data_IF_665315991500
#
_entry.id   IF_665315991500
#
_cell.length_a   1.000
_cell.length_b   1.000
_cell.length_c   1.000
_cell.angle_alpha   90.00
_cell.angle_beta   90.00
_cell.angle_gamma   90.00
#
_symmetry.space_group_name_H-M   'P 1'
#
loop_
_entity.id
_entity.type
_entity.pdbx_description
1 polymer ?
#
# COMPACT_ATOMS: atom_id res chain seq x y z
N UNK A 1 23.81 5.11 -2.85
CA UNK A 1 22.25 4.54 -2.05
C UNK A 1 22.08 4.52 -1.14
N UNK A 2 20.97 5.23 -0.41
CA UNK A 2 20.64 5.02 1.19
C UNK A 2 19.46 4.08 1.92
N UNK A 3 19.66 3.09 2.75
CA UNK A 3 18.58 2.59 3.27
C UNK A 3 18.21 2.71 4.37
N UNK A 4 16.94 3.06 4.70
CA UNK A 4 16.49 3.84 6.36
C UNK A 4 15.14 2.87 6.24
N UNK A 5 14.81 2.62 7.58
CA UNK A 5 13.54 2.16 7.84
C UNK A 5 13.06 2.73 8.96
N UNK A 6 11.52 3.21 8.63
CA UNK A 6 10.60 4.09 9.20
C UNK A 6 9.40 3.44 10.24
N UNK A 7 9.47 3.46 11.23
CA UNK A 7 8.43 2.33 11.97
C UNK A 7 6.97 3.18 11.15
N UNK A 8 5.77 2.32 11.16
CA UNK A 8 4.51 2.69 10.91
C UNK A 8 3.91 2.15 11.84
N UNK A 9 2.67 2.75 12.32
CA UNK A 9 1.64 2.00 12.91
C UNK A 9 1.42 1.33 14.29
N UNK A 10 1.40 1.21 15.12
CA UNK A 10 1.14 0.46 16.19
C UNK A 10 1.86 -1.17 16.41
N UNK A 11 1.70 -2.34 15.17
CA UNK A 11 2.16 -3.35 15.47
C UNK A 11 3.67 -4.00 14.61
N UNK A 12 4.85 -3.03 14.75
CA UNK A 12 5.80 -2.98 14.05
C UNK A 12 5.60 -3.53 12.32
N UNK A 13 4.70 -2.73 11.92
CA UNK A 13 4.83 -2.43 10.62
C UNK A 13 6.13 -1.02 10.30
N UNK A 14 6.58 -1.37 8.88
CA UNK A 14 8.04 -1.18 9.00
C UNK A 14 8.07 -0.12 7.14
N UNK A 15 8.29 0.74 7.12
CA UNK A 15 8.54 1.62 6.09
C UNK A 15 10.21 1.69 5.35
N UNK A 16 10.65 0.23 4.93
CA UNK A 16 11.97 0.48 4.19
C UNK A 16 12.33 1.47 2.78
N UNK A 17 12.79 2.47 3.17
CA UNK A 17 13.34 3.05 2.16
C UNK A 17 14.67 3.04 1.19
N UNK A 18 14.34 2.90 0.20
CA UNK A 18 15.28 2.81 -0.88
C UNK A 18 15.95 3.80 -1.77
N UNK A 19 16.75 5.02 -1.33
CA UNK A 19 17.48 5.85 -1.82
C UNK A 19 18.19 6.22 -2.85
N UNK A 20 17.99 6.53 -3.90
CA UNK A 20 19.51 7.21 -4.68
C UNK A 20 20.08 8.32 -4.03
N UNK A 21 21.21 8.14 -4.60
CA UNK A 21 22.10 9.39 -4.05
C UNK A 21 21.87 10.55 -4.59
N UNK A 22 21.74 11.60 -4.63
CA UNK A 22 21.47 12.91 -5.82
C UNK A 22 23.31 13.64 -5.65
N UNK A 23 23.66 13.96 -7.28
CA UNK A 23 25.03 14.32 -7.11
C UNK A 23 24.76 15.28 -8.19
N UNK A 24 25.67 16.18 -8.43
CA UNK A 24 25.61 17.11 -8.80
C UNK A 24 26.33 16.92 -10.58
N UNK A 25 26.90 15.32 -10.74
CA UNK A 25 26.57 15.24 -12.12
C UNK A 25 25.40 14.46 -12.92
N UNK A 26 24.31 13.80 -11.67
CA UNK A 26 22.90 13.87 -11.68
C UNK A 26 21.83 13.96 -11.15
N UNK A 27 22.03 15.60 -11.47
CA UNK A 27 20.57 16.38 -10.98
C UNK A 27 19.58 15.72 -10.72
N UNK A 28 19.15 15.40 -12.17
CA UNK A 28 17.30 14.35 -11.94
C UNK A 28 17.26 13.64 -10.50
N UNK A 29 18.48 13.33 -9.85
CA UNK A 29 17.97 12.02 -8.75
C UNK A 29 17.93 12.84 -7.18
N UNK A 30 17.85 14.53 -7.81
CA UNK A 30 16.93 15.44 -6.57
C UNK A 30 15.76 15.63 -6.65
N UNK A 31 14.86 14.86 -7.29
CA UNK A 31 13.73 14.48 -7.88
C UNK A 31 12.88 13.68 -8.64
N UNK A 32 13.62 12.21 -8.12
CA UNK A 32 12.87 11.04 -8.21
C UNK A 32 11.44 10.29 -8.68
N UNK A 33 10.52 9.82 -9.56
CA UNK A 33 9.51 9.28 -9.21
C UNK A 33 9.59 8.69 -8.34
N UNK A 34 8.89 8.04 -7.32
CA UNK A 34 8.22 7.36 -6.42
C UNK A 34 7.52 6.16 -6.51
N UNK A 35 7.96 4.68 -6.19
CA UNK A 35 7.33 3.72 -6.15
C UNK A 35 6.98 3.01 -4.49
N UNK A 36 5.98 3.33 -4.25
CA UNK A 36 5.39 2.56 -2.72
C UNK A 36 4.74 1.11 -2.98
N UNK A 37 5.50 0.31 -2.54
CA UNK A 37 5.00 -1.29 -2.58
C UNK A 37 4.95 -1.91 -1.65
N UNK A 38 3.75 -2.68 -1.85
CA UNK A 38 2.84 -3.41 -1.05
C UNK A 38 3.35 -4.88 -1.37
N UNK A 39 4.09 -6.01 -0.46
CA UNK A 39 4.35 -7.47 -0.63
C UNK A 39 2.60 -8.13 -0.52
N UNK A 40 2.37 -9.28 -1.36
CA UNK A 40 1.51 -9.89 -1.01
C UNK A 40 1.94 -10.74 0.47
N UNK A 41 0.94 -11.90 0.38
CA UNK A 41 1.05 -13.00 1.79
C UNK A 41 -0.30 -13.00 2.66
N UNK A 42 -1.21 -12.83 1.67
CA UNK A 42 -2.78 -13.16 1.90
C UNK A 42 -2.99 -12.56 3.73
N UNK A 43 -2.62 -11.25 3.70
CA UNK A 43 -2.59 -10.88 5.25
C UNK A 43 -2.37 -11.25 5.96
N UNK A 44 -1.39 -12.60 6.15
CA UNK A 44 -1.03 -13.47 6.86
C UNK A 44 0.81 -12.92 7.29
N UNK A 45 1.35 -12.49 6.19
CA UNK A 45 2.52 -12.58 6.56
C UNK A 45 2.51 -11.44 5.57
N UNK A 46 4.07 -10.88 5.32
CA UNK A 46 4.53 -9.97 3.88
C UNK A 46 5.81 -10.59 3.37
N UNK A 47 5.66 -11.22 1.88
CA UNK A 47 6.05 -12.35 0.87
C UNK A 47 7.50 -10.86 0.89
N UNK A 48 8.70 -11.68 1.17
CA UNK A 48 10.02 -11.10 1.27
C UNK A 48 10.60 -11.60 -0.24
N UNK A 49 9.95 -11.93 -1.46
CA UNK A 49 9.91 -11.99 -2.92
C UNK A 49 9.33 -11.11 -3.54
N UNK A 50 8.13 -10.21 -3.25
CA UNK A 50 7.61 -9.23 -3.40
C UNK A 50 7.94 -7.64 -3.12
N UNK A 51 9.34 -7.91 -2.21
CA UNK A 51 9.65 -6.83 -1.07
C UNK A 51 11.11 -6.26 -2.26
N UNK A 52 11.90 -6.49 -1.23
CA UNK A 52 13.13 -5.94 -1.43
C UNK A 52 13.81 -6.31 -2.96
N UNK A 53 13.43 -7.21 -3.40
CA UNK A 53 13.78 -7.69 -5.03
C UNK A 53 12.71 -7.11 -5.99
N UNK A 54 12.05 -6.28 -5.37
CA UNK A 54 10.92 -5.26 -6.66
C UNK A 54 11.32 -3.92 -6.38
N UNK A 55 11.77 -3.50 -5.05
CA UNK A 55 12.81 -2.21 -4.92
C UNK A 55 13.67 -1.65 -5.49
N UNK A 56 14.57 -3.25 -5.48
CA UNK A 56 15.83 -2.93 -5.86
C UNK A 56 15.84 -2.85 -7.65
N UNK A 57 14.42 -3.42 -8.10
CA UNK A 57 14.39 -3.45 -9.95
C UNK A 57 13.79 -1.83 -10.23
N UNK A 58 12.68 -1.26 -9.27
CA UNK A 58 12.37 -0.22 -9.73
C UNK A 58 13.70 0.83 -9.30
N UNK A 59 14.24 0.96 -8.46
CA UNK A 59 15.46 1.56 -8.07
C UNK A 59 16.99 1.70 -8.74
N UNK A 60 17.05 0.46 -9.50
CA UNK A 60 17.55 0.19 -10.75
C UNK A 60 17.03 1.07 -12.18
N UNK A 61 15.96 1.37 -12.49
CA UNK A 61 15.05 1.96 -13.14
C UNK A 61 14.71 3.52 -12.76
N UNK A 62 15.61 3.84 -11.97
CA UNK A 62 15.80 5.27 -11.70
C UNK A 62 14.38 5.78 -10.82
N UNK A 63 13.99 5.49 -10.06
CA UNK A 63 12.59 5.32 -8.83
C UNK A 63 13.39 5.59 -7.74
N UNK A 64 12.90 6.31 -7.13
CA UNK A 64 13.29 6.20 -5.26
C UNK A 64 12.20 5.22 -4.97
N UNK A 65 12.12 3.87 -4.40
CA UNK A 65 11.41 2.59 -3.96
C UNK A 65 11.38 2.33 -1.95
N UNK A 66 9.87 2.54 -2.46
CA UNK A 66 9.35 2.62 -0.66
C UNK A 66 8.53 1.31 -0.33
N UNK A 67 9.13 0.20 0.40
CA UNK A 67 8.73 -0.90 0.95
C UNK A 67 7.57 -0.93 2.40
N UNK A 68 6.12 -0.87 2.40
CA UNK A 68 5.93 -1.05 3.20
C UNK A 68 5.02 -2.67 3.71
N UNK A 69 5.96 -3.19 4.83
CA UNK A 69 5.59 -4.21 5.55
C UNK A 69 5.14 -3.82 6.88
N UNK A 70 3.34 -3.94 6.27
CA UNK A 70 2.31 -3.76 6.50
C UNK A 70 2.04 -4.73 8.01
N UNK A 71 0.91 -4.17 8.82
CA UNK A 71 0.37 -5.08 9.81
C UNK A 71 -0.55 -6.57 8.81
N UNK A 72 0.07 -7.41 9.37
CA UNK A 72 -0.22 -8.43 9.27
C UNK A 72 -0.87 -10.09 10.39
N UNK A 73 -1.84 -10.90 10.26
CA UNK A 73 -1.85 -11.43 11.45
C UNK A 73 -1.06 -12.29 12.00
N UNK A 74 0.73 -11.99 11.66
CA UNK A 74 2.07 -13.00 12.00
C UNK A 74 2.38 -12.19 13.29
N UNK A 75 1.98 -10.69 13.23
CA UNK A 75 2.46 -9.75 13.78
C UNK A 75 1.37 -8.89 14.74
N UNK A 76 -0.03 -8.84 14.30
CA UNK A 76 -1.36 -8.16 14.46
C UNK A 76 -1.93 -9.03 14.81
N UNK A 77 -3.09 -8.73 16.25
CA UNK A 77 -3.98 -9.42 16.36
C UNK A 77 -4.94 -9.58 15.39
N UNK A 78 -5.50 -10.56 14.84
CA UNK A 78 -6.24 -11.11 13.42
C UNK A 78 -7.74 -10.09 13.25
N UNK A 79 -7.93 -9.81 14.18
CA UNK A 79 -9.25 -8.67 14.22
C UNK A 79 -8.72 -7.24 13.92
N UNK A 80 -7.69 -7.07 14.07
CA UNK A 80 -7.70 -5.56 13.54
C UNK A 80 -6.38 -5.39 12.47
N UNK A 81 -6.30 -6.51 12.03
CA UNK A 81 -4.73 -6.51 10.50
C UNK A 81 -5.98 -5.46 9.73
N UNK A 82 -7.36 -5.64 9.51
CA UNK A 82 -8.02 -4.46 8.75
C UNK A 82 -7.41 -3.43 8.90
N UNK A 83 -8.16 -2.71 10.07
CA UNK A 83 -7.49 -1.00 10.43
C UNK A 83 -6.51 -0.81 10.26
N UNK A 84 -5.16 -1.75 10.47
CA UNK A 84 -4.15 -1.48 10.73
C UNK A 84 -3.02 -1.27 9.66
N UNK A 85 -3.70 -2.01 8.83
CA UNK A 85 -3.10 -2.80 7.20
C UNK A 85 -3.34 -1.25 6.45
N UNK A 86 -4.93 -1.18 6.66
CA UNK A 86 -5.36 0.25 6.01
C UNK A 86 -4.80 1.40 6.37
N UNK A 87 -4.57 2.14 7.35
CA UNK A 87 -4.21 3.39 7.87
C UNK A 87 -2.78 3.33 7.87
N UNK A 88 -1.57 2.09 8.08
CA UNK A 88 -0.89 2.37 7.65
C UNK A 88 -0.22 2.32 6.53
N UNK A 89 -1.34 2.03 5.53
CA UNK A 89 -0.92 2.27 3.83
C UNK A 89 -1.02 3.50 3.78
N UNK A 90 -2.25 4.26 4.21
CA UNK A 90 -2.20 5.69 4.29
C UNK A 90 -0.88 6.46 5.41
N UNK A 91 -0.84 6.12 6.33
CA UNK A 91 0.58 6.92 6.58
C UNK A 91 1.60 7.35 5.75
N UNK A 92 1.91 5.76 5.52
CA UNK A 92 2.82 5.79 4.30
C UNK A 92 2.89 6.52 3.02
N UNK A 93 1.85 7.11 3.00
CA UNK A 93 1.56 8.10 1.70
C UNK A 93 2.03 9.00 2.10
N UNK A 94 1.23 9.54 2.73
CA UNK A 94 1.34 10.58 3.55
C UNK A 94 2.96 11.34 4.35
N UNK A 95 3.16 10.08 4.95
CA UNK A 95 4.59 10.42 5.10
C UNK A 95 5.67 10.72 3.75
N UNK A 96 5.69 10.03 2.87
CA UNK A 96 6.02 10.25 1.18
C UNK A 96 5.98 11.75 0.67
N UNK A 97 5.03 12.28 0.68
CA UNK A 97 4.61 13.18 0.33
C UNK A 97 4.84 14.92 1.37
N UNK A 98 5.08 14.47 2.81
CA UNK A 98 5.49 15.54 3.85
C UNK A 98 6.63 15.75 4.08
N UNK A 99 7.18 14.02 3.49
CA UNK A 99 8.93 14.59 3.40
C UNK A 99 9.63 14.15 2.19
N UNK A 100 8.64 14.51 1.14
CA UNK A 100 8.87 14.88 -0.36
C UNK A 100 10.65 15.48 -0.83
N UNK A 101 10.75 16.25 0.16
CA UNK A 101 12.35 16.98 -0.52
C UNK A 101 13.64 16.48 0.37
N UNK A 102 13.23 15.40 1.81
CA UNK A 102 14.41 14.93 2.38
C UNK A 102 14.52 13.78 1.68
N UNK A 103 13.58 12.54 0.75
CA UNK A 103 13.18 11.72 0.10
C UNK A 103 13.85 12.14 -1.29
N UNK A 104 13.59 13.08 -1.34
CA UNK A 104 14.37 13.06 -3.11
C UNK A 104 13.18 12.43 -3.99
N UNK A 105 12.21 13.32 -3.99
CA UNK A 105 10.98 12.42 -4.89
C UNK A 105 10.00 13.39 -5.00
N UNK A 106 9.67 13.63 -6.39
CA UNK A 106 8.51 14.30 -6.81
C UNK A 106 6.87 13.70 -6.48
N UNK A 107 6.33 14.13 -5.43
CA UNK A 107 5.28 14.48 -4.65
C UNK A 107 3.75 14.14 -6.09
N UNK A 108 4.25 14.51 -7.04
CA UNK A 108 3.20 13.94 -8.20
C UNK A 108 3.54 13.49 -9.15
N UNK A 109 4.36 12.52 -8.66
CA UNK A 109 4.96 11.07 -9.54
C UNK A 109 4.97 9.95 -8.63
N UNK A 110 4.31 9.95 -7.65
CA UNK A 110 4.26 8.69 -6.61
C UNK A 110 3.50 7.59 -6.99
N UNK A 111 3.52 6.62 -7.36
CA UNK A 111 2.80 5.04 -8.01
C UNK A 111 2.95 4.37 -6.85
N UNK A 112 1.77 3.51 -6.69
CA UNK A 112 1.65 2.16 -5.40
C UNK A 112 1.54 1.40 -6.21
N UNK A 113 2.31 0.18 -6.22
CA UNK A 113 2.85 -1.15 -6.56
C UNK A 113 2.36 -2.26 -5.66
N UNK A 114 1.44 -3.16 -5.79
CA UNK A 114 0.59 -4.32 -4.92
C UNK A 114 0.89 -5.71 -5.31
N UNK A 115 1.02 -6.78 -4.68
CA UNK A 115 0.71 -8.32 -5.40
C UNK A 115 -0.14 -8.74 -3.97
N UNK A 116 -1.32 -9.46 -5.40
CA UNK A 116 -2.08 -10.43 -4.02
C UNK A 116 -2.51 -10.05 -3.33
N UNK A 117 -2.38 -10.37 -1.60
CA UNK A 117 -3.51 -9.41 -0.96
C UNK A 117 -2.46 -7.55 -0.55
N UNK A 118 -1.25 -7.35 -0.90
CA UNK A 118 -0.54 -6.12 -1.18
C UNK A 118 -1.08 -5.59 -2.82
N UNK A 119 -1.83 -5.88 -3.53
CA UNK A 119 -2.22 -5.70 -4.06
C UNK A 119 -3.71 -4.81 -4.24
N UNK A 120 -4.99 -5.96 -3.21
CA UNK A 120 -5.60 -5.78 -2.73
C UNK A 120 -5.25 -4.69 -1.60
N UNK A 121 -4.50 -4.08 -0.97
CA UNK A 121 -4.27 -3.04 0.18
C UNK A 121 -3.63 -1.73 -1.11
N UNK A 122 -3.37 -1.77 -2.05
CA UNK A 122 -2.73 -0.90 -3.20
C UNK A 122 -4.42 -0.24 -3.51
N UNK A 123 -4.92 -1.11 -3.57
CA UNK A 123 -6.47 -1.17 -4.71
C UNK A 123 -7.56 -0.35 -3.68
N UNK A 124 -7.19 -0.53 -2.25
CA UNK A 124 -8.21 0.18 -1.00
C UNK A 124 -7.88 1.33 -1.10
N UNK A 125 -6.05 1.66 -0.80
CA UNK A 125 -5.24 3.14 -0.97
C UNK A 125 -5.84 3.51 -2.04
N UNK A 126 -6.03 3.24 -3.32
CA UNK A 126 -6.49 4.01 -4.45
C UNK A 126 -8.22 4.06 -4.22
N UNK A 127 -8.62 3.33 -3.66
CA UNK A 127 -10.00 3.39 -3.85
C UNK A 127 -10.65 4.58 -2.84
N UNK A 128 -10.03 4.33 -1.44
CA UNK A 128 -10.61 4.58 -0.28
C UNK A 128 -9.46 5.77 0.49
N UNK A 129 -8.51 6.89 -0.33
CA UNK A 129 -7.88 7.56 -0.29
C UNK A 129 -8.10 8.82 0.39
N UNK A 130 -9.74 9.27 0.41
CA UNK A 130 -10.40 9.91 1.05
C UNK A 130 -11.25 9.71 1.94
N UNK A 131 -11.32 8.75 2.46
CA UNK A 131 -11.65 8.15 3.07
C UNK A 131 -11.74 8.25 4.96
N UNK A 132 -12.78 9.35 5.46
CA UNK A 132 -12.67 10.14 6.46
C UNK A 132 -12.35 8.94 7.81
N UNK A 133 -12.95 7.51 7.70
CA UNK A 133 -12.70 6.96 9.28
C UNK A 133 -11.08 5.94 9.20
N UNK A 134 -10.56 6.10 7.70
CA UNK A 134 -9.30 5.68 7.76
C UNK A 134 -8.84 6.80 7.91
N UNK A 135 -8.93 7.61 7.37
CA UNK A 135 -7.56 8.75 7.41
C UNK A 135 -8.13 9.29 8.87
N UNK A 136 -9.06 9.26 9.81
CA UNK A 136 -8.72 9.53 11.14
C UNK A 136 -8.11 8.47 11.58
N UNK A 137 -8.13 7.07 11.18
CA UNK A 137 -6.62 5.99 12.36
C UNK A 137 -5.19 6.56 11.78
N UNK A 138 -5.52 6.70 10.62
CA UNK A 138 -4.02 7.25 10.13
C UNK A 138 -3.65 8.24 10.74
N UNK A 139 -4.38 9.01 11.22
CA UNK A 139 -4.31 10.86 11.54
C UNK A 139 -3.61 11.46 10.29
N UNK A 140 -4.54 11.52 9.20
CA UNK A 140 -3.46 12.11 8.37
C UNK A 140 -5.17 12.74 7.57
N UNK A 141 -4.93 13.98 6.74
CA UNK A 141 -6.13 13.87 5.93
C UNK A 141 -5.97 15.06 4.70
N UNK A 142 -6.77 15.07 3.39
CA UNK A 142 -6.67 15.92 2.30
C UNK A 142 -6.22 14.87 1.37
N UNK A 143 -5.62 15.76 0.32
CA UNK A 143 -5.74 14.93 -1.06
C UNK A 143 -4.14 14.52 -1.05
N UNK A 144 -3.35 14.65 -0.13
CA UNK A 144 -2.37 13.91 -0.12
C UNK A 144 -1.61 12.24 0.01
N UNK A 145 -3.03 11.72 0.38
CA UNK A 145 -3.10 10.31 0.21
C UNK A 145 -3.49 9.16 -0.78
N UNK A 146 -3.54 10.63 -1.94
CA UNK A 146 -3.74 9.85 -3.03
C UNK A 146 -2.75 9.34 -3.87
N UNK A 147 -2.82 8.50 -4.35
CA UNK A 147 -1.70 7.80 -5.46
C UNK A 147 -1.68 8.51 -6.79
N UNK A 148 -0.95 9.01 -7.69
CA UNK A 148 -0.91 9.32 -8.86
C UNK A 148 -0.89 7.99 -9.79
N UNK A 149 -0.52 6.82 -9.02
CA UNK A 149 -1.33 5.72 -10.35
C UNK A 149 -0.98 4.47 -10.02
N UNK A 150 -1.95 3.31 -10.02
CA UNK A 150 -1.95 2.11 -8.93
C UNK A 150 -1.15 0.70 -10.07
N UNK A 151 -0.39 0.03 -9.81
CA UNK A 151 0.31 -1.04 -10.21
C UNK A 151 -0.28 -2.26 -9.22
N UNK A 152 -1.23 -2.55 -10.11
CA UNK A 152 -1.93 -4.15 -9.36
C UNK A 152 -1.83 -5.49 -9.81
N UNK A 153 -0.85 -6.69 -8.99
CA UNK A 153 -0.06 -7.26 -9.77
C UNK A 153 -1.13 -8.90 -8.94
N UNK A 154 -1.91 -9.67 -9.76
CA UNK A 154 -2.59 -10.75 -9.41
C UNK A 154 -3.48 -10.16 -7.98
N UNK A 155 -3.80 -9.25 -8.33
CA UNK A 155 -4.60 -8.36 -7.37
C UNK A 155 -6.23 -9.56 -6.33
N UNK A 156 -6.06 -9.37 -5.19
CA UNK A 156 -7.79 -10.29 -5.02
C UNK A 156 -8.26 -8.59 -4.48
N UNK A 157 -9.87 -8.56 -5.54
CA UNK A 157 -10.63 -7.80 -5.63
C UNK A 157 -11.64 -7.84 -5.09
N UNK A 158 -12.04 -9.28 -4.93
CA UNK A 158 -13.19 -9.35 -5.05
C UNK A 158 -13.82 -10.05 -3.27
N UNK A 159 -14.22 -9.90 -2.57
CA UNK A 159 -14.51 -10.58 -1.55
C UNK A 159 -15.42 -11.74 -1.36
N UNK A 160 -16.16 -12.11 -2.23
CA UNK A 160 -16.54 -13.18 -2.35
C UNK A 160 -16.86 -14.10 -3.85
N UNK A 161 -17.27 -15.12 -4.15
CA UNK A 161 -17.36 -15.94 -5.58
C UNK A 161 -15.98 -16.40 -5.25
N UNK A 162 -15.39 -16.23 -7.23
CA UNK A 162 -14.06 -16.82 -7.37
C UNK A 162 -12.78 -15.50 -6.57
N UNK A 163 -12.11 -15.41 -4.75
CA UNK A 163 -11.18 -15.03 -4.47
C UNK A 163 -10.53 -15.67 -3.94
N UNK A 164 -9.69 -15.15 -2.80
CA UNK A 164 -8.53 -15.67 -2.36
C UNK A 164 -9.58 -15.85 -0.92
N UNK A 165 -9.69 -17.07 -0.44
CA UNK A 165 -10.87 -17.03 0.77
C UNK A 165 -9.82 -16.71 1.95
N UNK A 166 -8.51 -17.49 2.02
CA UNK A 166 -8.02 -16.98 3.11
C UNK A 166 -7.34 -15.29 3.86
N UNK A 167 -7.41 -14.78 2.42
CA UNK A 167 -7.14 -13.03 2.70
C UNK A 167 -8.48 -12.39 3.00
N UNK A 168 -9.21 -12.81 2.86
CA UNK A 168 -11.06 -12.31 3.17
C UNK A 168 -11.08 -12.95 4.54
N UNK A 169 -11.12 -14.09 4.95
CA UNK A 169 -11.05 -14.57 5.98
C UNK A 169 -10.71 -14.17 6.97
N UNK A 170 -9.48 -13.55 7.47
CA UNK A 170 -8.16 -12.79 7.79
C UNK A 170 -8.87 -11.19 7.85
N UNK A 171 -9.41 -10.31 6.72
CA UNK A 171 -10.02 -8.75 6.89
C UNK A 171 -11.52 -9.24 7.39
N UNK A 172 -11.82 -10.20 7.64
CA UNK A 172 -13.29 -10.72 8.06
C UNK A 172 -13.76 -11.12 9.92
N UNK A 173 -12.11 -11.23 10.37
CA UNK A 173 -11.75 -11.80 11.41
C UNK A 173 -12.77 -11.12 12.51
N UNK A 174 -13.32 -11.70 13.61
CA UNK A 174 -13.51 -11.08 14.28
C UNK A 174 -15.08 -10.66 14.45
N UNK A 175 -15.95 -10.54 13.39
CA UNK A 175 -16.92 -10.02 12.70
C UNK A 175 -18.02 -11.35 12.31
N UNK A 176 -18.95 -10.95 12.57
CA UNK A 176 -20.42 -11.46 12.81
C UNK A 176 -21.76 -10.56 12.16
N UNK A 177 -22.32 -11.36 11.87
CA UNK A 177 -23.74 -11.30 11.70
C UNK A 177 -23.39 -9.77 10.47
N UNK A 178 -24.47 -8.93 10.96
CA UNK A 178 -24.59 -7.65 9.31
C UNK A 178 -22.90 -6.44 9.51
N UNK A 179 -22.43 -7.16 10.76
CA UNK A 179 -20.90 -6.32 10.81
C UNK A 179 -20.36 -6.83 9.79
N UNK A 180 -20.19 -7.89 9.89
CA UNK A 180 -19.52 -9.03 8.99
C UNK A 180 -19.67 -9.23 7.43
N UNK A 181 -21.01 -8.85 7.09
CA UNK A 181 -21.67 -8.38 5.90
C UNK A 181 -21.39 -7.04 5.12
N UNK A 182 -21.36 -5.93 6.24
CA UNK A 182 -20.98 -4.42 5.78
C UNK A 182 -19.89 -4.37 5.48
N UNK A 183 -18.84 -5.05 5.92
CA UNK A 183 -17.16 -5.29 6.06
C UNK A 183 -16.85 -5.70 4.65
N UNK A 184 -17.43 -7.42 4.63
CA UNK A 184 -17.29 -7.82 3.08
C UNK A 184 -17.64 -7.33 1.56
N UNK A 185 -18.59 -6.17 1.89
CA UNK A 185 -18.85 -5.58 1.08
C UNK A 185 -18.27 -4.48 0.75
N UNK A 186 -17.28 -3.84 1.80
CA UNK A 186 -16.67 -2.91 1.68
C UNK A 186 -15.27 -2.85 1.00
N UNK A 187 -14.39 -4.59 1.73
CA UNK A 187 -13.34 -5.34 1.14
C UNK A 187 -13.56 -5.31 -0.51
N UNK A 188 -15.18 -5.33 -1.03
CA UNK A 188 -15.38 -5.40 -2.08
C UNK A 188 -14.62 -4.72 -3.29
N UNK A 189 -13.49 -4.33 -3.28
CA UNK A 189 -13.19 -2.74 -4.13
C UNK A 189 -13.54 -2.64 -5.54
N UNK A 190 -14.46 -3.75 -6.50
CA UNK A 190 -14.91 -3.46 -7.98
C UNK A 190 -15.91 -2.76 -7.22
N UNK A 191 -16.75 -3.01 -6.32
CA UNK A 191 -18.21 -2.30 -5.91
C UNK A 191 -18.05 -0.81 -5.25
N UNK A 192 -16.87 0.12 -5.32
CA UNK A 192 -16.19 1.35 -4.83
C UNK A 192 -15.48 1.65 -6.42
N UNK A 193 -15.11 1.36 -7.35
CA UNK A 193 -14.48 2.00 -7.99
C UNK A 193 -15.33 3.43 -8.95
N UNK A 194 -14.70 4.49 -8.91
CA UNK A 194 -15.07 5.64 -9.57
C UNK A 194 -14.07 6.49 -10.37
N UNK A 195 -14.91 7.92 -9.98
CA UNK A 195 -13.96 8.98 -11.11
C UNK A 195 -12.85 9.78 -10.45
N UNK A 196 -13.03 9.09 -8.72
CA UNK A 196 -11.81 9.29 -7.87
C UNK A 196 -10.30 8.49 -8.23
N UNK A 197 -11.04 7.60 -8.93
CA UNK A 197 -10.20 6.02 -8.27
C UNK A 197 -8.79 6.22 -9.23
N UNK A 198 -7.65 6.30 -8.84
CA UNK A 198 -6.61 6.54 -9.94
C UNK A 198 -5.97 5.82 -11.07
N UNK A 199 -5.27 6.48 -12.04
CA UNK A 199 -4.98 5.51 -13.34
C UNK A 199 -4.98 3.87 -12.47
N UNK A 200 -5.11 2.80 -13.26
CA UNK A 200 -4.54 1.68 -12.56
C UNK A 200 -3.73 1.02 -14.28
N UNK A 201 -2.50 -0.14 -13.90
CA UNK A 201 -2.19 -1.32 -14.79
C UNK A 201 -2.49 -2.56 -13.79
N UNK A 202 -3.45 -3.11 -13.93
CA UNK A 202 -3.80 -4.28 -13.84
C UNK A 202 -3.10 -5.65 -14.51
N UNK A 203 -2.54 -6.56 -13.90
CA UNK A 203 -1.84 -7.84 -14.26
C UNK A 203 -2.38 -9.09 -13.50
N UNK A 204 -3.17 -10.11 -14.47
CA UNK A 204 -3.54 -11.26 -13.70
C UNK A 204 -3.12 -12.63 -15.12
N UNK A 205 -3.07 -13.46 -14.08
CA UNK A 205 -3.14 -14.56 -15.32
C UNK A 205 -4.57 -15.27 -15.24
N UNK A 206 -4.48 -15.82 -16.04
CA UNK A 206 -5.55 -16.52 -16.19
C UNK A 206 -5.62 -18.04 -15.33
#
# INVERSE_FOLDING_TARGET
MKITQIPMGAHNAQLTCYLQDPCTEMPALDRCPAILIFPGGAYAFCSDREADPVALAFLNAGYNAFVLRYSVSQNCPVEEVYTNAFAEAQEAMDYLHQNAGDLHIDPEQIAVVGFSAGGHLAASLGVFWNDPEIQALAKCSGEENKPNALVLCYPVIASVGKTHKGSIDILLAGLNGQMREAQQKRIALHLHVGAQTPPCFLMHTY
#
